data_IF_052422420563
#
_entry.id   IF_052422420563
#
_cell.length_a   1.000
_cell.length_b   1.000
_cell.length_c   1.000
_cell.angle_alpha   90.00
_cell.angle_beta   90.00
_cell.angle_gamma   90.00
#
_symmetry.space_group_name_H-M   'P 1'
#
loop_
_entity.id
_entity.type
_entity.pdbx_description
1 polymer ?
#
# COMPACT_ATOMS: atom_id res chain seq x y z
N UNK A 1 -12.48 6.30 22.84
CA UNK A 1 -13.03 7.89 23.45
C UNK A 1 -14.38 7.73 22.30
N UNK A 2 -15.77 7.67 22.78
CA UNK A 2 -16.54 8.10 21.67
C UNK A 2 -16.79 9.41 21.16
N UNK A 3 -17.21 9.75 19.95
CA UNK A 3 -18.18 10.71 19.25
C UNK A 3 -18.20 11.33 20.47
N UNK A 4 -19.83 11.29 20.87
CA UNK A 4 -20.14 11.72 22.33
C UNK A 4 -19.64 12.69 23.57
N UNK A 5 -18.24 11.25 23.42
CA UNK A 5 -17.64 12.15 24.95
C UNK A 5 -16.70 13.11 24.07
N UNK A 6 -16.39 13.43 22.75
CA UNK A 6 -15.85 14.47 22.47
C UNK A 6 -16.92 15.86 22.01
N UNK A 7 -17.86 15.40 22.17
CA UNK A 7 -19.26 16.86 21.77
C UNK A 7 -19.33 16.93 23.49
N UNK A 8 -19.14 16.49 24.71
CA UNK A 8 -19.10 17.17 26.07
C UNK A 8 -18.16 17.93 26.48
N UNK A 9 -17.23 17.96 25.91
CA UNK A 9 -15.84 18.76 26.16
C UNK A 9 -15.89 20.19 26.36
N UNK A 10 -15.47 21.00 27.89
CA UNK A 10 -15.92 22.21 28.05
C UNK A 10 -14.84 23.07 27.24
N UNK A 11 -14.22 22.69 26.03
CA UNK A 11 -13.28 23.80 25.46
C UNK A 11 -14.20 23.15 23.96
N UNK A 12 -14.04 24.90 23.91
CA UNK A 12 -14.44 24.48 21.68
C UNK A 12 -13.62 23.57 21.09
N UNK A 13 -14.53 23.44 20.18
CA UNK A 13 -13.32 22.89 19.07
C UNK A 13 -12.62 23.49 18.31
N UNK A 14 -11.28 22.97 17.92
CA UNK A 14 -10.58 23.38 16.78
C UNK A 14 -10.84 24.29 15.83
N UNK A 15 -11.30 23.27 15.05
CA UNK A 15 -12.15 23.80 13.63
C UNK A 15 -13.49 25.33 14.03
N UNK A 16 -14.40 25.13 15.31
CA UNK A 16 -14.53 26.68 15.44
C UNK A 16 -13.77 27.59 16.13
N UNK A 17 -13.02 27.31 16.81
CA UNK A 17 -11.52 28.26 16.61
C UNK A 17 -11.21 28.77 15.66
N UNK A 18 -10.62 28.17 15.06
CA UNK A 18 -9.74 28.13 13.45
C UNK A 18 -11.14 29.21 12.97
N UNK A 19 -12.45 28.97 12.55
CA UNK A 19 -12.83 29.98 11.71
C UNK A 19 -13.16 31.43 12.45
N UNK A 20 -13.38 31.32 13.85
CA UNK A 20 -13.53 32.50 14.26
C UNK A 20 -12.17 33.22 14.37
N UNK A 21 -11.31 33.00 14.08
CA UNK A 21 -9.35 33.63 14.51
C UNK A 21 -9.68 33.87 12.66
N UNK A 22 -10.01 33.72 11.79
CA UNK A 22 -10.00 34.28 10.20
C UNK A 22 -11.47 35.91 10.43
N UNK A 23 -11.45 35.96 11.47
CA UNK A 23 -12.29 37.27 11.63
C UNK A 23 -11.85 38.49 12.39
N UNK A 24 -10.37 37.79 12.76
CA UNK A 24 -10.09 39.03 13.38
C UNK A 24 -9.65 40.54 12.58
N UNK A 25 -9.48 41.76 13.21
CA UNK A 25 -9.34 42.86 12.68
C UNK A 25 -8.22 43.12 12.36
N UNK A 26 -7.85 43.53 11.12
CA UNK A 26 -6.60 43.33 10.15
C UNK A 26 -5.62 44.55 10.95
N UNK A 27 -4.83 44.38 12.06
CA UNK A 27 -3.42 45.21 12.48
C UNK A 27 -2.39 44.42 12.19
N UNK A 28 -1.14 45.07 12.20
CA UNK A 28 -0.19 44.87 12.19
C UNK A 28 0.44 43.46 12.91
N UNK A 29 -0.24 43.12 14.11
CA UNK A 29 0.00 42.37 15.17
C UNK A 29 -0.87 41.04 14.80
N UNK A 30 -2.30 40.90 14.48
CA UNK A 30 -3.21 39.82 13.23
C UNK A 30 -2.32 39.99 12.36
N UNK A 31 -1.84 40.64 11.78
CA UNK A 31 -1.36 39.85 10.14
C UNK A 31 0.28 39.29 10.35
N UNK A 32 1.20 39.08 11.44
CA UNK A 32 2.09 38.39 11.52
C UNK A 32 1.89 37.31 11.30
N UNK A 33 3.23 36.98 11.43
CA UNK A 33 2.77 35.00 11.16
C UNK A 33 3.11 34.46 12.25
N UNK A 34 3.59 34.82 13.45
CA UNK A 34 3.32 34.66 14.85
C UNK A 34 1.75 34.55 15.23
N UNK A 35 0.65 35.17 15.20
CA UNK A 35 -0.95 35.22 15.69
C UNK A 35 -1.39 34.51 14.81
N UNK A 36 -0.59 33.18 13.66
CA UNK A 36 -1.23 32.57 13.49
C UNK A 36 -1.65 31.05 14.19
N UNK A 37 -2.77 30.16 14.54
CA UNK A 37 -2.58 29.26 14.84
C UNK A 37 -1.90 28.56 14.36
N UNK A 38 -0.97 27.86 15.56
CA UNK A 38 -0.15 26.46 15.03
C UNK A 38 -0.33 25.60 13.88
N UNK A 39 -1.29 24.86 14.09
CA UNK A 39 -2.28 23.62 13.20
C UNK A 39 -2.53 24.20 11.96
N UNK A 40 -2.40 25.47 12.00
CA UNK A 40 -2.90 26.34 10.19
C UNK A 40 -1.78 27.52 9.82
N UNK A 41 -0.28 27.34 10.34
CA UNK A 41 0.40 27.71 9.90
C UNK A 41 1.32 26.67 9.77
N UNK A 42 1.38 26.46 7.83
CA UNK A 42 2.29 25.98 7.08
C UNK A 42 3.33 26.11 7.18
N UNK A 43 4.09 27.15 7.13
CA UNK A 43 5.55 27.35 7.23
C UNK A 43 5.68 26.90 8.47
N UNK A 44 5.31 27.36 9.75
CA UNK A 44 5.59 26.61 10.98
C UNK A 44 5.69 25.21 10.79
N UNK A 45 4.52 24.53 9.94
CA UNK A 45 4.65 23.04 10.33
C UNK A 45 5.62 22.10 9.26
N UNK A 46 6.16 23.12 8.34
CA UNK A 46 7.37 22.62 7.44
C UNK A 46 8.38 22.44 8.05
N UNK A 47 8.89 23.39 9.41
CA UNK A 47 10.33 23.73 9.89
C UNK A 47 10.56 22.10 9.84
N UNK A 48 12.15 21.66 10.02
CA UNK A 48 12.57 21.02 10.16
C UNK A 48 12.55 20.18 11.54
N UNK A 49 12.46 20.90 12.34
CA UNK A 49 12.36 20.51 14.39
C UNK A 49 10.81 20.52 14.31
N UNK A 50 10.11 20.51 13.72
CA UNK A 50 7.95 20.02 13.51
C UNK A 50 8.33 18.54 12.87
N UNK A 51 9.68 17.53 12.49
CA UNK A 51 9.77 16.32 11.88
C UNK A 51 8.61 15.55 12.63
N UNK A 52 8.94 15.57 14.02
CA UNK A 52 8.15 14.55 14.85
C UNK A 52 6.74 14.68 14.80
N UNK A 53 6.29 15.61 14.42
CA UNK A 53 4.85 15.86 14.41
C UNK A 53 4.58 15.80 13.43
N UNK A 54 5.03 15.90 11.89
CA UNK A 54 4.73 15.03 10.77
C UNK A 54 4.73 13.54 10.62
N UNK A 55 5.53 12.95 11.62
CA UNK A 55 5.10 11.75 11.63
C UNK A 55 4.16 10.85 12.35
N UNK A 56 3.85 12.07 12.95
CA UNK A 56 2.71 11.93 13.96
C UNK A 56 1.14 11.79 12.99
N UNK A 57 1.43 13.05 11.66
CA UNK A 57 -0.05 13.39 11.10
C UNK A 57 0.22 12.48 9.93
N UNK A 58 1.63 11.81 9.54
CA UNK A 58 1.67 10.85 8.72
C UNK A 58 1.27 9.56 8.89
N UNK A 59 1.32 8.73 10.40
CA UNK A 59 0.75 7.92 10.87
C UNK A 59 -0.94 7.92 11.18
N UNK A 60 -1.73 9.28 11.99
CA UNK A 60 -2.72 9.55 11.81
C UNK A 60 -3.72 9.35 10.80
N UNK A 61 -3.16 10.26 9.77
CA UNK A 61 -4.22 10.58 8.81
C UNK A 61 -4.73 9.28 7.91
N UNK A 62 -3.81 8.27 7.52
CA UNK A 62 -4.63 7.41 6.90
C UNK A 62 -5.48 6.47 7.62
N UNK A 63 -4.83 6.09 9.11
CA UNK A 63 -5.48 5.36 10.08
C UNK A 63 -6.71 5.98 10.08
N UNK A 64 -6.88 6.81 10.45
CA UNK A 64 -8.29 7.88 10.86
C UNK A 64 -9.15 7.76 9.40
N UNK A 65 -8.79 7.96 8.29
CA UNK A 65 -9.42 7.39 7.19
C UNK A 65 -9.94 6.50 6.42
N UNK A 66 -8.94 5.20 7.12
CA UNK A 66 -9.23 4.08 6.38
C UNK A 66 -10.29 3.25 8.05
N UNK A 67 -10.33 4.22 8.98
CA UNK A 67 -11.41 3.45 10.45
C UNK A 67 -12.85 4.61 9.78
N UNK A 68 -12.95 5.71 9.53
CA UNK A 68 -13.89 6.23 8.70
C UNK A 68 -14.70 5.48 7.52
N UNK A 69 -13.58 5.06 6.26
CA UNK A 69 -14.14 3.99 5.58
C UNK A 69 -14.69 2.73 6.03
N UNK A 70 -14.22 2.18 6.96
CA UNK A 70 -14.44 0.70 7.90
C UNK A 70 -13.90 -0.52 7.30
N UNK A 71 -12.28 0.04 6.94
CA UNK A 71 -11.63 -0.74 6.30
C UNK A 71 -10.74 -1.71 7.74
N UNK A 72 -11.01 -3.34 7.85
CA UNK A 72 -10.66 -3.60 8.52
C UNK A 72 -9.27 -4.17 8.43
N UNK A 73 -9.13 -4.88 6.81
CA UNK A 73 -8.36 -5.56 6.52
C UNK A 73 -7.51 -5.20 5.41
N UNK A 74 -6.47 -5.34 4.53
CA UNK A 74 -5.96 -5.05 3.30
C UNK A 74 -5.56 -6.51 2.80
N UNK A 75 -5.80 -6.40 1.81
CA UNK A 75 -4.75 -7.02 0.80
C UNK A 75 -3.76 -6.20 -0.14
N UNK A 76 -2.08 -6.45 -0.09
CA UNK A 76 -1.45 -5.76 -0.17
C UNK A 76 -0.78 -6.35 -1.65
N UNK A 77 -0.33 -5.35 -2.66
CA UNK A 77 -0.05 -5.95 -4.06
C UNK A 77 1.33 -5.23 -4.03
N UNK A 78 2.40 -6.03 -4.11
CA UNK A 78 3.94 -5.34 -4.82
C UNK A 78 3.90 -6.06 -6.12
N UNK A 79 5.01 -4.74 -6.61
CA UNK A 79 5.56 -5.63 -7.90
C UNK A 79 5.97 -4.72 -8.85
N UNK A 80 6.76 -4.42 -10.06
CA UNK A 80 7.04 -3.99 -11.07
C UNK A 80 6.32 -2.76 -11.52
N UNK A 81 6.62 -1.65 -11.35
CA UNK A 81 5.75 -0.54 -11.99
C UNK A 81 6.47 -0.24 -13.77
N UNK A 82 6.83 -1.42 -14.18
CA UNK A 82 7.80 -1.15 -15.47
C UNK A 82 6.74 -2.50 -16.32
N UNK A 83 6.25 -3.68 -15.74
CA UNK A 83 6.02 -4.63 -16.07
C UNK A 83 4.47 -3.95 -17.46
N UNK A 84 4.53 -4.21 -18.17
CA UNK A 84 3.42 -3.82 -19.03
C UNK A 84 2.09 -4.19 -19.33
N UNK A 85 0.83 -3.59 -19.56
CA UNK A 85 -0.25 -4.71 -20.08
C UNK A 85 -0.16 -5.12 -20.97
N UNK A 86 -1.10 -6.38 -20.95
CA UNK A 86 -0.25 -7.29 -22.63
C UNK A 86 -0.26 -6.56 -23.96
N UNK A 87 -1.53 -5.36 -24.06
CA UNK A 87 -1.88 -4.88 -25.09
C UNK A 87 -0.84 -3.48 -25.62
N UNK A 88 0.02 -3.57 -24.78
CA UNK A 88 1.58 -2.55 -24.57
C UNK A 88 2.77 -2.89 -25.43
N UNK A 89 2.50 -4.78 -24.73
CA UNK A 89 4.21 -5.19 -25.07
C UNK A 89 4.80 -4.92 -26.16
N UNK A 90 4.06 -5.17 -27.63
CA UNK A 90 4.44 -4.85 -29.06
C UNK A 90 4.76 -3.91 -29.54
N UNK A 91 3.94 -2.59 -28.64
CA UNK A 91 4.31 -0.83 -29.03
C UNK A 91 5.18 -0.90 -28.12
N UNK A 92 5.76 -1.21 -26.77
CA UNK A 92 6.98 -0.86 -26.38
C UNK A 92 8.06 -1.91 -26.89
N UNK A 93 8.06 -2.56 -27.48
CA UNK A 93 9.28 -3.29 -28.06
C UNK A 93 9.69 -2.74 -29.78
N UNK A 94 8.55 -2.05 -30.16
CA UNK A 94 9.06 -1.18 -31.43
C UNK A 94 9.23 -0.12 -31.23
N UNK A 95 9.62 0.19 -29.86
CA UNK A 95 9.72 1.65 -29.21
C UNK A 95 11.22 2.06 -29.24
N UNK A 96 11.43 1.01 -28.93
CA UNK A 96 12.61 0.23 -28.67
C UNK A 96 14.16 0.83 -29.67
N UNK A 97 15.20 1.57 -29.20
CA UNK A 97 15.79 1.91 -30.08
C UNK A 97 17.05 1.62 -30.16
N UNK A 98 18.03 0.78 -29.01
CA UNK A 98 18.87 0.43 -28.88
C UNK A 98 18.54 -1.67 -28.82
N UNK A 99 19.75 -2.13 -29.04
CA UNK A 99 19.84 -3.65 -28.92
C UNK A 99 19.29 -4.41 -27.25
N UNK A 100 19.73 -2.74 -26.09
CA UNK A 100 19.44 -3.22 -25.01
C UNK A 100 17.94 -2.79 -24.88
N UNK A 101 17.75 -1.71 -24.92
CA UNK A 101 16.15 -1.38 -24.94
C UNK A 101 15.41 -2.43 -25.38
N UNK A 102 15.29 -3.01 -26.49
CA UNK A 102 14.31 -4.25 -27.13
C UNK A 102 14.62 -5.63 -26.22
N UNK A 103 16.01 -5.70 -25.97
CA UNK A 103 15.70 -6.77 -25.01
C UNK A 103 15.28 -6.94 -23.66
N UNK A 104 15.40 -5.75 -23.08
CA UNK A 104 14.57 -5.22 -21.81
C UNK A 104 13.23 -5.10 -21.87
N UNK A 105 12.51 -4.82 -22.97
CA UNK A 105 11.52 -5.09 -23.21
C UNK A 105 10.34 -6.32 -23.76
N UNK A 106 11.70 -6.62 -24.36
CA UNK A 106 10.53 -8.30 -24.58
C UNK A 106 10.95 -9.10 -23.42
N UNK A 107 12.01 -8.87 -22.68
CA UNK A 107 11.70 -9.44 -20.71
C UNK A 107 10.87 -8.86 -20.03
N UNK A 108 10.35 -7.77 -20.33
CA UNK A 108 9.03 -7.31 -19.29
C UNK A 108 8.24 -7.89 -20.06
N UNK A 109 7.46 -7.81 -21.71
CA UNK A 109 6.96 -8.67 -22.42
C UNK A 109 6.43 -9.60 -21.83
N UNK A 110 7.27 -10.55 -21.71
CA UNK A 110 7.47 -12.29 -21.07
C UNK A 110 6.40 -12.00 -19.86
N UNK A 111 6.48 -10.82 -18.86
CA UNK A 111 6.17 -11.31 -17.51
C UNK A 111 4.72 -9.85 -17.52
N UNK A 112 3.91 -9.57 -19.34
CA UNK A 112 2.81 -9.04 -19.01
C UNK A 112 1.45 -9.73 -18.68
N UNK A 113 1.38 -11.22 -18.37
CA UNK A 113 0.85 -12.01 -17.93
C UNK A 113 0.56 -11.77 -16.20
N UNK A 114 1.51 -11.64 -15.48
CA UNK A 114 0.91 -10.79 -14.36
C UNK A 114 0.57 -9.63 -13.98
N UNK A 115 0.40 -8.62 -15.18
CA UNK A 115 -0.47 -7.73 -15.05
C UNK A 115 -2.16 -8.25 -14.86
N UNK A 116 -2.28 -8.72 -15.95
CA UNK A 116 -3.29 -9.89 -15.86
C UNK A 116 -3.86 -10.76 -14.40
N UNK A 117 -3.19 -11.49 -13.96
CA UNK A 117 -3.17 -12.32 -12.71
C UNK A 117 -2.65 -11.14 -11.96
N UNK A 118 -2.49 -10.16 -11.28
CA UNK A 118 -2.89 -9.03 -10.82
C UNK A 118 -4.42 -8.37 -10.40
N UNK A 119 -4.59 -8.26 -11.48
CA UNK A 119 -6.11 -7.41 -12.32
C UNK A 119 -7.19 -8.44 -11.27
N UNK A 120 -7.02 -9.62 -11.79
CA UNK A 120 -7.85 -10.69 -11.65
C UNK A 120 -7.68 -11.33 -10.01
N UNK A 121 -6.42 -11.41 -9.36
CA UNK A 121 -6.31 -11.58 -8.06
C UNK A 121 -7.00 -10.17 -7.26
N UNK A 122 -6.89 -9.25 -7.92
CA UNK A 122 -7.67 -7.96 -6.66
C UNK A 122 -8.94 -8.20 -7.08
N UNK A 123 -10.00 -8.40 -8.07
CA UNK A 123 -10.91 -8.85 -8.32
C UNK A 123 -11.66 -9.43 -7.77
N UNK A 124 -11.00 -10.70 -7.43
CA UNK A 124 -11.90 -11.83 -6.36
C UNK A 124 -11.45 -11.60 -5.05
N UNK A 125 -10.50 -10.88 -4.68
CA UNK A 125 -10.57 -10.24 -2.98
C UNK A 125 -11.46 -9.50 -3.24
N UNK A 126 -11.15 -8.07 -3.90
CA UNK A 126 -12.78 -7.11 -3.78
C UNK A 126 -13.97 -7.92 -3.68
N UNK A 127 -14.52 -9.10 -3.93
CA UNK A 127 -15.55 -9.33 -3.55
C UNK A 127 -15.64 -9.99 -2.62
N UNK A 128 -14.94 -10.20 -1.39
CA UNK A 128 -15.18 -10.20 -0.23
C UNK A 128 -16.12 -9.39 0.30
N UNK A 129 -17.25 -10.92 1.10
CA UNK A 129 -18.18 -9.51 1.56
C UNK A 129 -18.00 -9.23 2.80
N UNK A 130 -18.72 -7.89 2.71
CA UNK A 130 -18.87 -6.83 3.63
C UNK A 130 -19.89 -7.28 4.71
N UNK A 131 -19.70 -7.78 6.41
CA UNK A 131 -20.10 -7.81 6.72
C UNK A 131 -21.36 -7.20 7.46
N UNK A 132 -22.02 -7.71 8.65
CA UNK A 132 -23.34 -7.42 9.02
C UNK A 132 -22.79 -5.46 9.53
N UNK A 133 -21.30 -5.43 10.13
CA UNK A 133 -21.59 -3.81 10.57
C UNK A 133 -20.82 -2.91 9.50
N UNK A 134 -20.73 -3.28 8.59
CA UNK A 134 -20.67 -2.73 7.31
C UNK A 134 -18.69 -2.37 7.11
N UNK A 135 -18.01 -3.83 7.93
CA UNK A 135 -16.44 -3.44 7.62
C UNK A 135 -15.99 -4.45 6.34
N UNK A 136 -14.84 -3.73 6.11
CA UNK A 136 -14.44 -3.99 4.73
C UNK A 136 -13.05 -5.11 5.56
N UNK A 137 -12.82 -6.22 4.31
CA UNK A 137 -11.98 -6.87 4.69
C UNK A 137 -11.53 -7.69 2.93
N UNK A 138 -9.58 -7.55 3.05
CA UNK A 138 -8.87 -7.83 1.89
C UNK A 138 -9.38 -6.72 0.84
N UNK A 139 -9.46 -5.52 1.60
CA UNK A 139 -9.46 -3.74 0.22
C UNK A 139 -8.00 -4.33 -0.01
N UNK A 140 -8.03 -4.00 -1.62
CA UNK A 140 -7.16 -4.01 -2.34
C UNK A 140 -6.50 -2.72 -1.99
N UNK A 141 -4.46 -3.15 -1.61
CA UNK A 141 -3.79 -2.19 -1.52
C UNK A 141 -2.50 -2.00 -2.18
N UNK A 142 -2.04 -1.10 -2.75
CA UNK A 142 -1.02 -0.83 -3.32
C UNK A 142 -0.37 0.44 -3.16
N UNK A 143 0.86 0.34 -4.27
CA UNK A 143 1.09 1.78 -3.92
C UNK A 143 1.33 3.18 -4.72
N UNK A 144 0.40 2.74 -5.35
CA UNK A 144 -0.59 3.54 -6.25
C UNK A 144 0.06 3.94 -7.90
N UNK A 145 0.96 3.58 -7.71
CA UNK A 145 1.81 3.45 -8.81
C UNK A 145 1.46 3.18 -10.47
N UNK A 146 1.83 2.99 -11.41
CA UNK A 146 1.82 2.17 -12.78
C UNK A 146 1.60 0.55 -12.70
N UNK A 147 1.11 0.10 -13.84
CA UNK A 147 1.87 -1.46 -14.00
C UNK A 147 1.27 -2.57 -13.21
N UNK A 148 1.88 -3.47 -11.89
CA UNK A 148 1.15 -4.21 -11.56
C UNK A 148 0.46 -3.66 -10.24
N UNK A 149 0.70 -2.60 -9.81
CA UNK A 149 -0.37 -1.73 -8.55
C UNK A 149 -1.18 -1.23 -9.60
N UNK A 150 -1.27 -0.75 -10.33
CA UNK A 150 -2.40 -0.07 -11.24
C UNK A 150 -3.29 -1.25 -11.67
N UNK A 151 -2.77 -2.12 -12.14
CA UNK A 151 -3.47 -3.52 -12.42
C UNK A 151 -4.25 -3.97 -11.28
N UNK A 152 -3.57 -4.36 -9.86
CA UNK A 152 -4.40 -4.46 -8.49
C UNK A 152 -5.64 -3.53 -7.91
N UNK A 153 -5.12 -2.16 -8.18
CA UNK A 153 -6.11 -1.18 -8.04
C UNK A 153 -7.43 -1.20 -9.12
N UNK A 154 -7.11 -1.60 -10.30
CA UNK A 154 -7.99 -1.67 -11.90
C UNK A 154 -8.55 -2.81 -10.99
N UNK A 155 -8.38 -4.02 -11.07
CA UNK A 155 -9.38 -5.07 -10.51
C UNK A 155 -10.28 -5.46 -9.50
N UNK A 156 -9.92 -4.07 -8.46
CA UNK A 156 -10.87 -4.11 -7.60
C UNK A 156 -11.87 -2.57 -8.29
N UNK A 157 -11.48 -1.83 -8.85
CA UNK A 157 -12.54 -0.74 -9.66
C UNK A 157 -13.62 -1.93 -11.00
N UNK A 158 -13.15 -2.68 -11.20
CA UNK A 158 -13.86 -3.02 -12.18
C UNK A 158 -15.17 -3.59 -11.74
N UNK A 159 -15.11 -4.36 -10.01
CA UNK A 159 -16.22 -4.74 -9.62
C UNK A 159 -16.90 -3.57 -8.68
N UNK A 160 -16.36 -2.56 -9.06
CA UNK A 160 -17.52 -1.27 -8.28
C UNK A 160 -16.40 -1.21 -6.34
N UNK A 161 -15.49 -1.92 -6.01
CA UNK A 161 -14.91 -1.96 -5.00
C UNK A 161 -14.31 -0.45 -4.91
N UNK A 162 -14.04 0.00 -3.54
CA UNK A 162 -12.97 0.24 -3.05
C UNK A 162 -11.09 0.53 -3.02
N UNK A 163 -10.24 0.99 -3.02
CA UNK A 163 -9.46 0.66 -3.45
C UNK A 163 -8.38 1.90 -2.64
N UNK A 164 -7.10 1.47 -2.13
CA UNK A 164 -6.39 2.02 -1.61
C UNK A 164 -5.05 2.19 -2.35
N UNK A 165 -4.22 3.30 -2.77
CA UNK A 165 -3.08 3.99 -3.00
C UNK A 165 -2.28 4.69 -1.75
N UNK A 166 -0.91 3.86 -1.52
CA UNK A 166 0.15 4.45 -0.54
C UNK A 166 0.96 5.04 -1.41
N UNK A 167 1.03 6.19 -2.00
CA UNK A 167 1.63 7.10 -2.56
C UNK A 167 2.89 7.43 -2.04
N UNK A 168 4.10 8.05 -2.57
CA UNK A 168 5.41 8.75 -1.95
C UNK A 168 5.69 9.59 -2.72
N UNK A 169 5.84 10.53 -2.66
CA UNK A 169 6.74 12.02 -3.40
C UNK A 169 7.83 11.33 -3.56
N UNK A 170 8.14 11.35 -5.43
CA UNK A 170 9.07 10.88 -6.12
C UNK A 170 9.27 12.04 -6.74
N UNK A 171 10.43 12.28 -7.85
CA UNK A 171 10.95 13.24 -8.99
C UNK A 171 9.91 12.92 -9.92
N UNK A 172 9.88 12.00 -10.41
CA UNK A 172 8.86 11.96 -11.50
C UNK A 172 7.75 11.13 -11.98
N UNK A 173 7.17 10.67 -10.41
CA UNK A 173 5.98 10.50 -10.15
C UNK A 173 5.23 11.73 -9.63
N UNK A 174 4.05 11.79 -11.41
CA UNK A 174 3.41 13.33 -10.76
C UNK A 174 1.81 13.20 -10.09
N UNK A 175 1.26 11.81 -10.53
CA UNK A 175 -0.16 11.40 -10.20
C UNK A 175 -0.20 9.82 -9.80
N UNK A 176 -1.20 9.40 -8.47
CA UNK A 176 -1.63 8.21 -8.68
C UNK A 176 -2.12 7.53 -9.65
N UNK A 177 -2.51 5.75 -9.88
CA UNK A 177 -3.07 5.63 -11.35
C UNK A 177 -4.59 5.96 -10.81
N UNK A 178 -5.31 5.98 -12.01
CA UNK A 178 -6.69 6.55 -11.90
C UNK A 178 -7.96 5.47 -11.25
N UNK A 179 -7.96 4.31 -10.71
CA UNK A 179 -8.42 3.43 -10.50
C UNK A 179 -8.09 3.31 -8.60
N UNK A 180 -7.25 4.57 -8.15
CA UNK A 180 -7.48 4.31 -6.59
C UNK A 180 -8.60 5.30 -6.35
N UNK A 181 -9.37 4.58 -5.46
CA UNK A 181 -10.49 5.48 -4.76
C UNK A 181 -10.23 6.84 -4.09
N UNK A 182 -10.47 7.99 -4.88
CA UNK A 182 -9.77 9.17 -4.38
C UNK A 182 -9.73 9.75 -2.77
N UNK A 183 -10.20 8.72 -2.08
CA UNK A 183 -10.58 9.47 -0.52
C UNK A 183 -9.64 8.30 0.15
N UNK A 184 -9.07 7.30 -0.43
CA UNK A 184 -8.24 6.57 0.05
C UNK A 184 -6.63 6.53 -0.65
N UNK A 185 -6.42 7.52 -1.33
CA UNK A 185 -5.30 8.11 -1.79
C UNK A 185 -4.26 9.00 -1.06
N UNK A 186 -3.31 7.86 -0.41
CA UNK A 186 -2.57 8.71 0.28
C UNK A 186 -0.78 8.64 -0.12
N UNK A 187 -0.68 9.87 0.59
CA UNK A 187 0.76 10.46 0.19
C UNK A 187 1.78 10.74 0.72
N UNK A 188 2.78 10.12 0.83
CA UNK A 188 3.83 10.36 2.03
C UNK A 188 5.01 10.50 1.63
N UNK A 189 5.41 11.55 2.62
CA UNK A 189 7.16 12.05 2.65
C UNK A 189 7.79 11.01 3.08
N UNK A 190 7.15 9.95 3.87
CA UNK A 190 8.52 9.42 4.59
C UNK A 190 8.24 8.13 3.78
N UNK A 191 9.59 7.29 3.97
CA UNK A 191 9.59 5.73 3.08
C UNK A 191 8.67 4.78 4.37
N UNK A 192 9.90 5.26 5.88
CA UNK A 192 9.48 4.46 6.96
C UNK A 192 7.88 4.09 7.43
N UNK A 193 7.31 5.38 7.15
CA UNK A 193 5.72 5.60 7.66
C UNK A 193 5.04 4.58 6.75
N UNK A 194 5.35 5.26 5.26
CA UNK A 194 4.13 4.25 4.39
C UNK A 194 4.07 2.91 4.25
N UNK A 195 5.68 2.17 4.54
CA UNK A 195 5.92 0.87 4.75
C UNK A 195 5.07 -0.10 5.68
N UNK A 196 5.18 0.80 7.18
CA UNK A 196 4.21 0.77 8.07
C UNK A 196 3.00 0.15 7.69
N UNK A 197 2.09 1.41 7.26
CA UNK A 197 0.88 1.71 6.82
C UNK A 197 0.76 0.19 5.44
N UNK A 198 1.31 0.00 5.22
CA UNK A 198 1.49 -1.52 4.10
C UNK A 198 1.10 -2.65 5.02
N UNK A 199 1.54 -2.96 6.35
CA UNK A 199 1.76 -4.18 6.87
C UNK A 199 0.66 -3.60 8.35
N UNK A 200 0.15 -2.49 8.90
CA UNK A 200 -0.56 -2.28 10.06
C UNK A 200 -2.21 -2.94 10.21
N UNK A 201 -2.56 -2.94 8.86
CA UNK A 201 -3.88 -3.97 8.48
C UNK A 201 -3.58 -4.90 7.45
N UNK A 202 -2.38 -5.62 6.89
CA UNK A 202 -2.28 -6.55 5.98
C UNK A 202 -2.97 -7.94 6.54
N UNK A 203 -3.55 -8.68 5.36
CA UNK A 203 -3.96 -10.07 6.13
C UNK A 203 -3.45 -10.89 4.79
N UNK A 204 -2.94 -10.11 3.66
CA UNK A 204 -2.59 -11.20 2.60
C UNK A 204 -1.46 -10.10 2.01
N UNK A 205 -0.90 -10.73 1.86
CA UNK A 205 0.80 -9.99 0.87
C UNK A 205 0.57 -10.89 -0.91
N UNK A 206 0.80 -10.11 -2.02
CA UNK A 206 0.69 -10.89 -3.35
C UNK A 206 1.80 -10.18 -3.92
N UNK A 207 3.23 -10.81 -4.28
CA UNK A 207 4.88 -10.20 -4.84
C UNK A 207 4.60 -10.83 -6.02
N UNK A 208 4.42 -9.49 -7.03
CA UNK A 208 4.61 -10.00 -8.31
C UNK A 208 5.95 -9.68 -8.78
N UNK A 209 6.83 -10.34 -9.95
CA UNK A 209 8.31 -10.00 -10.52
C UNK A 209 8.54 -8.31 -10.53
N UNK A 210 9.50 -7.65 -9.62
CA UNK A 210 9.80 -6.77 -8.96
C UNK A 210 11.75 -6.10 -9.19
N UNK A 211 11.58 -4.97 -8.61
CA UNK A 211 12.86 -4.22 -8.68
C UNK A 211 13.31 -4.12 -6.76
N UNK A 212 13.80 -3.11 -6.45
CA UNK A 212 14.44 -3.17 -5.36
C UNK A 212 13.34 -2.83 -4.29
N UNK A 213 12.16 -2.00 -4.52
CA UNK A 213 11.35 -1.89 -3.94
C UNK A 213 10.42 -2.18 -3.50
N UNK A 214 10.50 -3.52 -4.64
CA UNK A 214 9.72 -4.95 -4.27
C UNK A 214 10.29 -5.70 -3.27
N UNK A 215 11.78 -5.97 -3.40
CA UNK A 215 12.15 -6.71 -2.48
C UNK A 215 12.83 -5.92 -1.24
N UNK A 216 12.46 -4.45 -0.86
CA UNK A 216 12.82 -4.15 0.20
C UNK A 216 11.34 -4.21 0.93
N UNK A 217 10.22 -4.18 0.63
CA UNK A 217 9.02 -4.32 1.32
C UNK A 217 8.14 -5.59 1.27
N UNK A 218 8.44 -6.32 0.68
CA UNK A 218 8.72 -7.83 1.11
C UNK A 218 10.13 -8.17 2.14
N UNK A 219 10.81 -7.94 2.14
CA UNK A 219 11.83 -8.75 2.97
C UNK A 219 11.96 -8.23 4.16
N UNK A 220 11.13 -6.78 4.14
CA UNK A 220 10.70 -6.07 5.94
C UNK A 220 9.43 -7.30 5.88
N UNK A 221 8.55 -7.74 5.50
CA UNK A 221 7.61 -8.72 5.90
C UNK A 221 8.26 -9.55 6.57
N UNK A 222 8.66 -10.13 5.65
CA UNK A 222 9.66 -11.65 6.34
C UNK A 222 10.33 -11.51 7.73
N UNK A 223 10.99 -10.20 7.62
CA UNK A 223 11.55 -9.96 8.73
C UNK A 223 10.90 -9.95 9.96
N UNK A 224 9.73 -9.14 9.81
CA UNK A 224 8.71 -9.33 11.08
C UNK A 224 7.76 -10.57 11.30
N UNK A 225 7.42 -11.07 10.65
CA UNK A 225 7.24 -12.45 10.58
C UNK A 225 8.43 -13.49 11.76
N UNK A 226 9.48 -13.49 10.91
CA UNK A 226 10.66 -14.43 11.30
C UNK A 226 10.74 -13.65 12.58
N UNK A 227 11.00 -12.43 13.11
CA UNK A 227 11.14 -12.02 13.89
C UNK A 227 9.98 -12.04 15.23
N UNK A 228 9.20 -12.35 14.92
CA UNK A 228 7.96 -12.49 15.56
C UNK A 228 7.36 -11.17 16.16
N UNK A 229 7.31 -10.14 15.41
CA UNK A 229 6.72 -8.86 15.24
C UNK A 229 5.46 -8.91 14.66
N UNK A 230 5.76 -9.64 13.47
CA UNK A 230 3.81 -9.37 12.93
C UNK A 230 3.30 -11.16 13.10
N UNK A 231 2.39 -11.42 13.33
CA UNK A 231 1.62 -12.59 13.17
C UNK A 231 1.80 -13.12 11.73
N UNK A 232 2.17 -14.20 11.21
CA UNK A 232 2.05 -14.81 9.98
C UNK A 232 1.22 -14.48 9.08
N UNK A 233 1.19 -14.08 7.89
CA UNK A 233 0.21 -13.82 6.49
C UNK A 233 0.66 -14.60 5.63
N UNK A 234 -0.34 -14.94 5.25
CA UNK A 234 0.09 -15.42 3.52
C UNK A 234 1.66 -14.21 2.65
N UNK A 235 2.26 -15.16 2.28
CA UNK A 235 3.30 -14.21 1.47
C UNK A 235 2.97 -14.93 0.02
N UNK A 236 2.49 -14.59 -1.31
CA UNK A 236 2.13 -14.99 -2.16
C UNK A 236 3.53 -14.36 -3.08
N UNK A 237 4.49 -15.83 -3.90
CA UNK A 237 4.66 -15.05 -4.86
C UNK A 237 4.57 -15.32 -5.84
N UNK A 238 4.17 -14.62 -7.08
CA UNK A 238 4.37 -14.60 -8.45
C UNK A 238 5.33 -15.10 -8.97
N UNK A 239 5.46 -15.97 -9.94
CA UNK A 239 6.41 -16.75 -10.75
C UNK A 239 7.65 -16.72 -10.26
N UNK A 240 7.39 -18.02 -10.11
CA UNK A 240 8.85 -19.28 -9.33
C UNK A 240 10.05 -19.20 -10.09
N UNK A 241 9.88 -18.94 -11.71
CA UNK A 241 10.65 -18.84 -12.59
C UNK A 241 11.76 -17.60 -12.63
N UNK A 242 10.73 -15.94 -12.02
CA UNK A 242 11.65 -15.24 -12.25
C UNK A 242 12.73 -15.25 -10.70
N UNK A 243 11.93 -15.13 -9.70
CA UNK A 243 12.17 -15.09 -8.30
C UNK A 243 13.48 -16.53 -7.82
N UNK A 244 13.68 -17.58 -8.42
CA UNK A 244 14.54 -18.91 -8.05
C UNK A 244 15.80 -17.99 -8.92
N UNK A 245 15.48 -17.32 -9.91
CA UNK A 245 16.71 -16.70 -10.92
C UNK A 245 17.57 -15.54 -10.23
N UNK A 246 16.64 -14.48 -9.63
CA UNK A 246 17.15 -13.75 -8.59
C UNK A 246 17.46 -13.63 -7.26
N UNK A 247 16.96 -14.96 -6.55
CA UNK A 247 17.02 -14.86 -5.31
C UNK A 247 17.28 -16.50 -4.83
N UNK A 248 18.43 -17.08 -4.86
CA UNK A 248 18.24 -18.31 -3.95
C UNK A 248 18.04 -18.49 -2.23
N UNK A 249 16.81 -18.36 -2.35
CA UNK A 249 16.48 -18.82 -0.98
C UNK A 249 16.64 -20.36 -0.42
N UNK A 250 16.97 -20.80 -0.85
CA UNK A 250 17.64 -21.99 -0.24
C UNK A 250 18.98 -21.88 -0.09
N UNK A 251 19.91 -21.40 -0.66
CA UNK A 251 21.31 -20.80 -0.09
C UNK A 251 21.34 -20.11 0.97
N UNK A 252 20.19 -18.88 1.50
CA UNK A 252 20.08 -18.14 2.52
C UNK A 252 20.01 -19.45 3.65
N UNK A 253 18.95 -20.48 3.53
CA UNK A 253 18.93 -21.28 4.27
C UNK A 253 20.35 -22.38 4.75
N UNK A 254 21.06 -22.73 3.35
CA UNK A 254 22.37 -23.65 3.93
C UNK A 254 23.80 -22.99 4.39
N UNK A 255 23.79 -21.74 3.75
CA UNK A 255 24.59 -20.58 4.83
C UNK A 255 23.99 -19.98 6.24
N UNK A 256 22.74 -21.03 6.43
CA UNK A 256 22.51 -20.62 7.94
C UNK A 256 22.17 -19.29 8.55
N UNK A 257 21.70 -17.62 7.66
CA UNK A 257 21.62 -16.98 7.81
C UNK A 257 19.75 -16.87 8.21
N UNK A 258 19.37 -17.98 7.65
CA UNK A 258 17.57 -17.81 7.94
C UNK A 258 17.81 -19.21 8.34
N UNK A 259 16.32 -19.84 9.12
CA UNK A 259 16.39 -21.17 9.10
C UNK A 259 15.34 -21.81 8.20
N UNK A 260 15.92 -23.09 7.77
CA UNK A 260 15.13 -23.79 6.70
C UNK A 260 13.83 -23.59 7.11
N UNK A 261 13.10 -23.60 8.16
CA UNK A 261 11.27 -23.04 8.25
C UNK A 261 11.40 -21.98 7.62
N UNK A 262 12.17 -20.30 7.53
CA UNK A 262 11.69 -19.38 7.26
C UNK A 262 11.33 -19.91 5.53
N UNK A 263 12.01 -20.53 4.90
CA UNK A 263 11.09 -21.24 3.52
C UNK A 263 9.80 -21.53 3.51
N UNK A 264 8.98 -22.12 4.81
CA UNK A 264 7.36 -21.40 4.41
C UNK A 264 6.65 -20.49 4.69
N UNK A 265 7.54 -19.81 4.87
CA UNK A 265 6.83 -18.08 4.41
C UNK A 265 6.54 -17.78 3.56
N UNK A 266 6.94 -18.26 2.49
CA UNK A 266 6.78 -18.05 1.23
C UNK A 266 5.72 -19.09 0.41
N UNK A 267 5.16 -18.87 -0.21
CA UNK A 267 3.52 -19.68 -1.33
C UNK A 267 4.15 -19.30 -2.66
N UNK A 268 4.37 -20.17 -3.43
CA UNK A 268 4.67 -20.08 -4.68
C UNK A 268 3.43 -19.97 -5.65
N UNK A 269 3.04 -19.10 -6.30
CA UNK A 269 1.61 -19.26 -7.09
C UNK A 269 2.03 -18.86 -8.74
N UNK A 270 1.21 -19.37 -9.82
CA UNK A 270 1.28 -18.61 -10.44
C UNK A 270 0.12 -18.16 -11.43
N UNK A 271 -1.18 -18.44 -10.53
CA UNK A 271 -2.56 -17.75 -10.95
C UNK A 271 -3.17 -17.28 -10.01
N UNK A 272 -4.57 -16.61 -10.02
CA UNK A 272 -5.13 -15.69 -9.19
C UNK A 272 -5.94 -16.80 -8.84
N UNK A 273 -6.10 -17.63 -9.02
CA UNK A 273 -7.55 -18.44 -8.44
C UNK A 273 -6.28 -19.37 -7.23
N UNK A 274 -5.03 -19.74 -7.95
CA UNK A 274 -4.30 -20.70 -6.78
C UNK A 274 -3.76 -19.53 -5.75
N UNK A 275 -3.63 -18.04 -5.46
CA UNK A 275 -3.55 -17.39 -4.85
C UNK A 275 -4.25 -17.17 -3.79
N UNK A 276 -5.53 -16.84 -3.89
CA UNK A 276 -6.51 -16.86 -3.58
C UNK A 276 -7.14 -17.92 -2.65
N UNK A 277 -7.28 -19.28 -3.20
CA UNK A 277 -7.44 -20.37 -2.57
C UNK A 277 -6.47 -20.60 -1.24
N UNK A 278 -4.86 -20.11 -1.44
CA UNK A 278 -3.47 -20.09 -0.32
C UNK A 278 -4.41 -19.13 0.60
N UNK A 279 -4.92 -18.03 0.47
CA UNK A 279 -5.65 -17.12 0.99
C UNK A 279 -6.52 -17.72 2.28
N UNK A 280 -7.51 -18.12 1.52
CA UNK A 280 -8.74 -19.34 1.92
C UNK A 280 -8.29 -20.18 3.12
N UNK A 281 -7.41 -21.14 2.56
CA UNK A 281 -6.60 -22.12 3.07
C UNK A 281 -6.47 -22.08 4.24
N UNK A 282 -5.17 -21.04 4.26
CA UNK A 282 -4.90 -19.81 5.55
C UNK A 282 -5.50 -19.57 6.81
N UNK A 283 -6.57 -18.98 6.64
CA UNK A 283 -7.44 -18.70 7.56
C UNK A 283 -8.70 -19.58 7.84
N UNK A 284 -8.78 -21.05 6.36
CA UNK A 284 -9.62 -21.80 7.58
C UNK A 284 -9.22 -22.54 9.26
N UNK A 285 -7.85 -22.53 8.89
CA UNK A 285 -7.26 -23.20 10.05
C UNK A 285 -6.99 -22.34 11.53
N UNK A 286 -7.49 -20.65 11.11
CA UNK A 286 -7.56 -19.82 11.87
C UNK A 286 -8.79 -19.48 12.35
N UNK A 287 -9.39 -18.45 13.14
CA UNK A 287 -10.60 -18.17 13.78
C UNK A 287 -10.74 -16.80 12.40
N UNK A 288 -11.90 -16.96 11.92
CA UNK A 288 -12.00 -15.64 11.00
C UNK A 288 -11.89 -14.26 11.60
N UNK A 289 -11.16 -13.43 11.45
CA UNK A 289 -10.87 -11.97 12.37
C UNK A 289 -12.72 -11.13 12.42
N UNK A 290 -12.72 -11.14 13.87
CA UNK A 290 -13.71 -10.51 14.02
C UNK A 290 -13.17 -8.85 13.93
N UNK A 291 -14.66 -7.87 13.45
CA UNK A 291 -14.54 -6.68 13.32
C UNK A 291 -14.10 -5.75 14.91
#
# INVERSE_FOLDING_TARGET
MTRKEIEERKFRPARQEAVDAQKAVGTPQTSSAAYRLAFQDTEFLLREDLRPVRFQLELLKPQLLMDEAKIESTFVFYGSARIPEPSQVQARIDAAVTPDQRRIAENLGKKARYYEEARKLARIAAQYPVNEAGCRHFVVCSGGGPSIMEAANRGADDVGAQTIGMNIVLPHEQAPNRFVTPELSFQFHYFALRKMHFLLRARALAVFPGGFGTFDEMFELLTLIQTGKMKPIPVLLFGKEFWTRVVDFEALADEGVISPSDLNLLTWVETAEDAWKAVQTFYQDSEAPGC
#
